data_IF_013584398720
#
_entry.id   IF_013584398720
#
_cell.length_a   1.000
_cell.length_b   1.000
_cell.length_c   1.000
_cell.angle_alpha   90.00
_cell.angle_beta   90.00
_cell.angle_gamma   90.00
#
_symmetry.space_group_name_H-M   'P 1'
#
loop_
_entity.id
_entity.type
_entity.pdbx_description
1 polymer ?
#
# COMPACT_ATOMS: atom_id res chain seq x y z
N UNK A 1 59.87 -1.14 -11.82
CA UNK A 1 59.06 -1.45 -10.76
C UNK A 1 58.45 -0.70 -9.55
N UNK A 2 59.53 0.43 -8.78
CA UNK A 2 58.81 1.27 -8.24
C UNK A 2 57.30 2.58 -8.51
N UNK A 3 58.04 2.74 -9.51
CA UNK A 3 57.14 3.78 -10.18
C UNK A 3 55.63 3.28 -11.02
N UNK A 4 55.21 2.37 -11.17
CA UNK A 4 54.58 1.34 -11.61
C UNK A 4 53.85 1.40 -10.16
N UNK A 5 54.03 0.77 -9.42
CA UNK A 5 53.05 0.64 -7.77
C UNK A 5 52.72 1.92 -7.50
N UNK A 6 53.22 3.18 -7.70
CA UNK A 6 53.07 4.48 -7.33
C UNK A 6 51.80 4.66 -8.19
N UNK A 7 51.85 4.66 -9.62
CA UNK A 7 50.85 4.92 -10.27
C UNK A 7 49.47 3.90 -9.88
N UNK A 8 49.82 2.55 -9.83
CA UNK A 8 48.58 2.04 -8.84
C UNK A 8 48.04 2.24 -7.89
N UNK A 9 48.70 2.43 -6.69
CA UNK A 9 48.55 3.13 -5.62
C UNK A 9 47.29 4.38 -5.81
N UNK A 10 47.98 5.46 -7.01
CA UNK A 10 47.66 6.47 -7.51
C UNK A 10 46.02 6.44 -7.68
N UNK A 11 45.89 5.06 -8.43
CA UNK A 11 44.75 5.16 -9.67
C UNK A 11 43.68 4.18 -8.27
N UNK A 12 44.20 3.35 -7.15
CA UNK A 12 43.64 2.98 -6.19
C UNK A 12 42.74 4.28 -5.48
N UNK A 13 43.53 4.69 -4.81
CA UNK A 13 43.57 5.88 -4.04
C UNK A 13 42.19 6.72 -4.70
N UNK A 14 42.50 7.55 -5.91
CA UNK A 14 41.75 8.36 -6.05
C UNK A 14 40.64 8.03 -7.15
N UNK A 15 40.63 6.47 -7.92
CA UNK A 15 39.03 6.22 -8.24
C UNK A 15 38.64 4.98 -7.71
N UNK A 16 39.46 4.02 -7.12
CA UNK A 16 38.86 2.81 -6.97
C UNK A 16 37.91 2.89 -5.41
N UNK A 17 38.92 3.39 -4.54
CA UNK A 17 38.27 3.61 -3.29
C UNK A 17 37.09 4.69 -3.18
N UNK A 18 37.31 5.52 -3.55
CA UNK A 18 36.08 6.24 -4.00
C UNK A 18 34.86 5.85 -4.61
N UNK A 19 34.82 4.71 -5.28
CA UNK A 19 33.95 4.05 -5.96
C UNK A 19 33.61 3.53 -5.51
N UNK A 20 34.46 2.34 -4.51
CA UNK A 20 33.89 1.46 -3.91
C UNK A 20 32.92 1.76 -2.29
N UNK A 21 33.42 3.11 -2.31
CA UNK A 21 32.75 3.86 -0.84
C UNK A 21 30.81 4.23 -1.70
N UNK A 22 30.90 5.05 -2.80
CA UNK A 22 29.83 4.80 -3.77
C UNK A 22 29.02 3.95 -3.42
N UNK A 23 29.46 2.55 -4.09
CA UNK A 23 28.36 1.37 -4.36
C UNK A 23 27.66 0.95 -3.00
N UNK A 24 29.08 1.45 -1.91
CA UNK A 24 28.39 0.90 0.10
C UNK A 24 27.51 1.76 0.49
N UNK A 25 27.82 2.94 0.05
CA UNK A 25 26.37 4.14 0.20
C UNK A 25 25.23 4.02 -0.40
N UNK A 26 25.53 4.00 -1.52
CA UNK A 26 24.32 3.41 -3.02
C UNK A 26 23.34 2.51 -2.28
N UNK A 27 24.18 1.15 -1.75
CA UNK A 27 23.21 0.13 -1.16
C UNK A 27 23.02 0.17 0.05
N UNK A 28 23.64 0.92 0.91
CA UNK A 28 23.21 1.54 2.18
C UNK A 28 22.11 2.09 2.07
N UNK A 29 21.95 3.26 1.23
CA UNK A 29 20.89 4.24 0.89
C UNK A 29 19.55 3.77 0.26
N UNK A 30 19.72 2.51 -0.56
CA UNK A 30 18.61 1.74 -1.21
C UNK A 30 17.89 1.08 0.07
N UNK A 31 18.90 0.18 0.80
CA UNK A 31 17.98 -0.90 2.14
C UNK A 31 17.72 -0.04 2.87
N UNK A 32 18.25 1.04 3.34
CA UNK A 32 17.43 1.94 4.66
C UNK A 32 16.46 2.40 4.43
N UNK A 33 16.20 2.59 2.32
CA UNK A 33 14.78 3.01 2.25
C UNK A 33 13.28 2.01 2.30
N UNK A 34 14.02 1.27 1.37
CA UNK A 34 13.56 -0.53 1.48
C UNK A 34 12.93 -0.83 3.18
N UNK A 35 13.69 -1.02 4.17
CA UNK A 35 13.35 -1.24 5.43
C UNK A 35 12.39 0.09 6.22
N UNK A 36 12.41 1.16 5.88
CA UNK A 36 11.43 2.04 5.79
C UNK A 36 10.68 1.70 5.29
N UNK A 37 9.81 1.31 4.46
CA UNK A 37 8.69 1.33 3.54
C UNK A 37 8.66 -0.30 4.42
N UNK A 38 9.60 -1.19 4.35
CA UNK A 38 8.94 -2.27 5.59
C UNK A 38 8.02 -2.50 6.76
N UNK A 39 8.42 -1.12 7.66
CA UNK A 39 8.37 -0.48 8.62
C UNK A 39 6.71 -0.03 8.65
N UNK A 40 6.23 0.88 7.35
CA UNK A 40 5.95 1.24 6.65
C UNK A 40 4.36 0.36 6.54
N UNK A 41 4.64 -0.20 5.68
CA UNK A 41 4.05 -1.78 5.12
C UNK A 41 3.06 -2.51 6.34
N UNK A 42 4.11 -3.04 7.35
CA UNK A 42 4.10 -3.59 8.67
C UNK A 42 2.50 -2.83 9.49
N UNK A 43 2.95 -1.61 9.52
CA UNK A 43 1.39 -0.99 10.13
C UNK A 43 0.74 -0.52 9.21
N UNK A 44 0.21 -0.67 8.26
CA UNK A 44 -1.22 -0.87 7.28
C UNK A 44 -1.34 -2.37 7.56
N UNK A 45 -0.27 -3.64 7.36
CA UNK A 45 -1.04 -4.52 7.05
C UNK A 45 -1.20 -4.89 8.72
N UNK A 46 -1.26 -4.42 9.42
CA UNK A 46 -1.78 -4.14 11.01
C UNK A 46 -3.53 -4.12 10.98
N UNK A 47 -3.53 -3.02 10.24
CA UNK A 47 -4.98 -2.68 10.05
C UNK A 47 -6.01 -3.71 9.05
N UNK A 48 -5.15 -4.29 8.18
CA UNK A 48 -6.01 -5.41 7.64
C UNK A 48 -6.06 -7.03 8.03
N UNK A 49 -5.26 -6.85 9.06
CA UNK A 49 -4.96 -8.13 9.68
C UNK A 49 -6.03 -9.42 10.28
N UNK A 50 -7.26 -8.57 9.89
CA UNK A 50 -8.25 -9.63 9.80
C UNK A 50 -9.20 -9.65 8.52
N UNK A 51 -8.77 -11.03 8.05
CA UNK A 51 -9.20 -11.37 6.55
C UNK A 51 -10.27 -12.43 6.81
N UNK A 52 -11.40 -12.44 5.95
CA UNK A 52 -12.45 -13.27 5.44
C UNK A 52 -12.16 -14.03 4.45
N UNK A 53 -12.35 -15.68 4.37
CA UNK A 53 -12.60 -16.12 3.58
C UNK A 53 -14.31 -15.46 2.45
N UNK A 54 -14.17 -15.62 1.25
CA UNK A 54 -15.69 -15.85 0.26
C UNK A 54 -16.88 -16.55 1.36
N UNK A 55 -16.26 -17.84 1.50
CA UNK A 55 -17.52 -18.23 2.77
C UNK A 55 -18.03 -17.66 4.53
N UNK A 56 -17.18 -16.90 4.58
CA UNK A 56 -17.05 -16.60 5.94
C UNK A 56 -18.06 -14.91 6.03
N UNK A 57 -17.77 -14.44 4.58
CA UNK A 57 -17.97 -13.10 4.43
C UNK A 57 -19.84 -13.24 3.93
N UNK A 58 -19.91 -14.46 2.91
CA UNK A 58 -21.50 -15.12 2.92
C UNK A 58 -22.05 -15.54 3.65
N UNK A 59 -21.53 -16.16 4.55
CA UNK A 59 -21.78 -16.63 6.03
C UNK A 59 -22.10 -15.90 7.13
N UNK A 60 -21.50 -14.60 7.30
CA UNK A 60 -21.72 -13.78 8.59
C UNK A 60 -22.16 -12.30 7.81
N UNK A 61 -22.71 -12.10 6.70
CA UNK A 61 -22.71 -10.84 5.74
C UNK A 61 -23.09 -11.65 4.94
N UNK A 62 -24.90 -12.39 4.65
CA UNK A 62 -25.31 -12.68 3.80
C UNK A 62 -25.71 -11.38 2.27
N UNK A 63 -25.89 -10.33 3.27
CA UNK A 63 -26.57 -9.05 2.30
C UNK A 63 -25.35 -8.68 1.33
N UNK A 64 -24.04 -8.86 2.01
CA UNK A 64 -22.95 -8.47 0.79
C UNK A 64 -22.69 -9.46 -0.35
N UNK A 65 -23.39 -8.84 -1.21
CA UNK A 65 -23.69 -9.34 -2.24
C UNK A 65 -22.47 -9.79 -3.43
N UNK A 66 -22.42 -11.00 -4.11
CA UNK A 66 -20.78 -11.15 -4.76
C UNK A 66 -20.46 -9.91 -6.07
N UNK A 67 -21.71 -8.94 -6.44
CA UNK A 67 -21.54 -8.04 -7.46
C UNK A 67 -21.13 -6.42 -6.64
N UNK A 68 -20.79 -6.62 -5.68
CA UNK A 68 -20.02 -5.32 -4.75
C UNK A 68 -19.29 -4.82 -6.16
N UNK A 69 -18.49 -3.42 -6.15
CA UNK A 69 -17.84 -3.14 -7.13
C UNK A 69 -16.32 -3.78 -6.68
N UNK A 70 -16.07 -3.44 -5.22
CA UNK A 70 -14.86 -3.47 -4.34
C UNK A 70 -14.27 -4.89 -4.27
N UNK A 71 -15.22 -5.84 -4.34
CA UNK A 71 -15.03 -7.36 -3.88
C UNK A 71 -14.85 -7.75 -5.84
N UNK A 72 -14.88 -6.97 -6.68
CA UNK A 72 -14.84 -7.63 -8.04
C UNK A 72 -12.93 -7.02 -8.04
N UNK A 73 -13.08 -5.86 -7.57
CA UNK A 73 -11.55 -5.64 -7.29
C UNK A 73 -10.75 -6.46 -6.67
N UNK A 74 -10.84 -7.02 -5.67
CA UNK A 74 -10.30 -7.89 -5.04
C UNK A 74 -10.05 -8.92 -6.06
N UNK A 75 -11.05 -9.59 -6.44
CA UNK A 75 -11.11 -10.88 -7.50
C UNK A 75 -10.18 -10.93 -8.34
N UNK A 76 -10.22 -9.89 -9.17
CA UNK A 76 -9.68 -9.42 -10.42
C UNK A 76 -8.43 -9.06 -9.60
N UNK A 77 -7.85 -8.85 -8.94
CA UNK A 77 -6.40 -8.70 -8.16
C UNK A 77 -6.15 -9.96 -7.94
N UNK A 78 -6.42 -10.71 -7.67
CA UNK A 78 -5.99 -12.05 -7.49
C UNK A 78 -5.99 -12.39 -5.95
N UNK A 79 -6.90 -11.29 -4.88
CA UNK A 79 -7.21 -12.04 -3.32
C UNK A 79 -8.92 -11.75 -3.14
N UNK A 80 -9.35 -12.81 -4.20
CA UNK A 80 -10.57 -12.89 -3.76
C UNK A 80 -11.22 -13.88 -2.58
N UNK A 81 -9.99 -14.16 -2.22
CA UNK A 81 -9.69 -15.25 -0.60
C UNK A 81 -9.48 -14.39 0.39
N UNK A 82 -8.44 -13.70 -0.06
CA UNK A 82 -8.43 -12.26 1.51
C UNK A 82 -9.16 -11.09 1.21
N UNK A 83 -10.01 -11.56 1.93
CA UNK A 83 -10.82 -9.98 1.95
C UNK A 83 -10.98 -9.24 3.10
N UNK A 84 -10.60 -8.14 3.09
CA UNK A 84 -9.98 -7.52 4.53
C UNK A 84 -11.46 -7.31 5.01
N UNK A 85 -11.14 -7.58 6.51
CA UNK A 85 -12.81 -7.28 7.72
C UNK A 85 -13.13 -6.03 7.40
N UNK A 86 -12.53 -4.68 7.73
CA UNK A 86 -12.78 -3.35 7.50
C UNK A 86 -12.76 -3.21 6.62
N UNK A 87 -13.15 -3.50 5.37
CA UNK A 87 -14.23 -3.17 4.08
C UNK A 87 -15.23 -3.54 4.09
N UNK A 88 -15.14 -4.76 4.50
CA UNK A 88 -16.67 -5.17 4.92
C UNK A 88 -17.52 -4.43 5.52
N UNK A 89 -16.87 -4.56 6.70
CA UNK A 89 -17.71 -3.63 7.80
C UNK A 89 -17.88 -2.07 7.46
N UNK A 90 -17.33 -1.16 6.90
CA UNK A 90 -17.39 0.09 6.35
C UNK A 90 -18.82 -0.34 5.68
N UNK A 91 -18.40 -1.03 4.15
CA UNK A 91 -19.74 -1.66 3.30
C UNK A 91 -21.38 -1.74 4.29
N UNK A 92 -21.10 -2.35 5.24
CA UNK A 92 -22.24 -3.04 6.28
C UNK A 92 -22.90 -1.69 6.99
N UNK A 93 -22.20 -0.66 7.67
CA UNK A 93 -22.25 0.87 8.10
C UNK A 93 -22.60 1.81 7.24
N UNK A 94 -22.47 1.66 5.98
CA UNK A 94 -23.20 2.66 4.77
C UNK A 94 -24.63 1.86 4.17
N UNK A 95 -24.44 0.44 4.15
CA UNK A 95 -26.12 0.12 4.14
C UNK A 95 -26.98 0.36 4.82
N UNK A 96 -26.26 0.23 6.38
CA UNK A 96 -27.15 1.22 7.27
C UNK A 96 -27.42 2.79 7.45
N UNK A 97 -26.48 3.03 6.74
CA UNK A 97 -26.31 4.38 6.54
C UNK A 97 -27.70 4.24 5.52
N UNK A 98 -27.87 4.04 4.40
CA UNK A 98 -28.52 3.60 3.51
C UNK A 98 -30.03 3.70 4.07
N UNK A 99 -30.40 2.70 4.86
CA UNK A 99 -32.16 2.48 4.90
C UNK A 99 -32.10 3.42 6.07
N UNK A 100 -31.64 4.29 6.80
CA UNK A 100 -32.07 5.05 7.81
C UNK A 100 -31.75 6.62 7.11
N UNK A 101 -31.76 6.72 6.38
CA UNK A 101 -31.22 8.03 5.56
C UNK A 101 -32.41 9.06 5.52
N UNK A 102 -33.81 8.34 5.71
CA UNK A 102 -35.11 8.93 5.61
C UNK A 102 -35.69 9.40 6.94
N UNK A 103 -34.66 9.02 8.47
CA UNK A 103 -35.11 8.90 9.21
C UNK A 103 -34.90 10.43 9.49
N UNK A 104 -35.90 10.68 10.98
CA UNK A 104 -35.68 12.13 11.67
C UNK A 104 -34.26 12.24 11.90
N UNK A 105 -33.63 11.69 12.44
CA UNK A 105 -32.06 11.62 12.72
C UNK A 105 -31.37 10.30 12.01
N UNK A 106 -30.83 10.77 10.96
CA UNK A 106 -30.31 9.69 10.16
C UNK A 106 -29.04 9.39 10.32
N UNK A 107 -28.51 7.55 10.27
CA UNK A 107 -27.46 7.37 11.47
C UNK A 107 -26.33 7.59 9.59
N UNK A 108 -25.09 8.24 9.97
CA UNK A 108 -23.89 8.45 9.63
C UNK A 108 -22.71 7.75 10.09
N UNK A 109 -21.66 7.13 9.16
CA UNK A 109 -20.44 6.20 9.99
C UNK A 109 -19.86 7.29 9.79
N UNK A 110 -18.46 7.60 11.11
CA UNK A 110 -17.51 8.08 11.05
C UNK A 110 -16.56 6.97 9.98
N UNK A 111 -15.63 7.33 8.96
CA UNK A 111 -14.51 6.39 8.30
C UNK A 111 -13.59 7.53 8.44
N UNK A 112 -12.45 6.40 8.99
CA UNK A 112 -11.34 7.22 9.62
C UNK A 112 -10.25 6.25 8.67
N UNK A 113 -8.93 6.99 7.73
CA UNK A 113 -7.92 6.34 7.69
C UNK A 113 -6.56 6.94 7.34
N UNK A 114 -5.79 6.74 8.72
CA UNK A 114 -4.24 6.97 8.99
C UNK A 114 -3.31 6.00 8.44
N UNK A 115 -2.59 6.83 7.84
CA UNK A 115 -1.34 6.27 6.87
C UNK A 115 -0.39 7.27 7.37
N UNK A 116 0.93 7.18 6.58
CA UNK A 116 2.36 8.01 6.94
C UNK A 116 1.70 9.21 6.29
N UNK A 117 2.17 10.62 6.82
CA UNK A 117 2.50 11.72 6.19
C UNK A 117 2.66 11.04 4.47
N UNK A 118 2.29 11.68 3.62
CA UNK A 118 2.37 11.88 2.29
C UNK A 118 4.18 11.98 1.82
N UNK A 119 4.91 10.80 1.37
CA UNK A 119 6.17 10.48 1.53
C UNK A 119 6.47 11.72 0.21
N UNK A 120 7.08 12.65 0.28
CA UNK A 120 7.75 13.61 -0.72
C UNK A 120 8.22 12.90 -1.73
N UNK A 121 7.97 12.75 -3.15
CA UNK A 121 8.76 11.76 -4.13
C UNK A 121 9.43 12.72 -5.22
N UNK A 122 10.70 13.55 -4.74
CA UNK A 122 11.09 14.82 -5.18
C UNK A 122 12.38 13.95 -5.94
N UNK A 123 12.99 14.68 -6.74
CA UNK A 123 14.19 13.48 -8.01
C UNK A 123 14.82 13.19 -6.95
N UNK A 124 15.46 14.05 -5.92
CA UNK A 124 16.22 13.21 -4.85
C UNK A 124 16.00 11.76 -4.17
N UNK A 125 14.93 10.99 -4.45
CA UNK A 125 13.70 10.38 -3.14
C UNK A 125 14.96 9.03 -3.73
N UNK A 126 15.37 8.23 -2.69
CA UNK A 126 15.96 6.89 -2.98
C UNK A 126 15.23 6.08 -4.03
N UNK A 127 14.07 6.19 -4.00
CA UNK A 127 13.07 5.93 -4.69
C UNK A 127 13.71 5.29 -6.38
N UNK A 128 14.28 6.68 -7.28
CA UNK A 128 14.33 6.65 -8.39
C UNK A 128 15.61 6.20 -8.49
N UNK A 129 16.79 5.35 -7.20
CA UNK A 129 17.78 4.59 -7.09
C UNK A 129 17.39 3.58 -7.21
N UNK A 130 16.36 2.43 -6.85
CA UNK A 130 15.57 1.03 -7.31
C UNK A 130 15.60 0.78 -8.65
N UNK A 131 15.39 -0.70 -9.01
CA UNK A 131 15.24 -1.06 -10.08
C UNK A 131 13.82 -0.35 -10.96
N UNK A 132 13.41 -0.46 -11.84
CA UNK A 132 12.24 0.65 -12.65
C UNK A 132 10.90 -0.51 -12.08
N UNK A 133 10.99 -1.85 -12.29
CA UNK A 133 9.88 -2.66 -11.72
C UNK A 133 9.42 -1.92 -10.13
N UNK A 134 10.85 -2.22 -9.27
CA UNK A 134 10.17 -2.05 -8.23
C UNK A 134 9.49 -0.88 -7.35
N UNK A 135 10.76 0.37 -8.49
CA UNK A 135 10.11 2.10 -8.55
C UNK A 135 8.27 1.74 -8.65
N UNK A 136 7.85 1.37 -9.76
CA UNK A 136 6.58 0.81 -10.27
C UNK A 136 5.59 0.25 -9.24
N UNK A 137 5.98 -0.01 -8.42
CA UNK A 137 5.20 -1.09 -7.37
C UNK A 137 4.99 -0.06 -6.07
N UNK A 138 6.52 0.47 -5.80
CA UNK A 138 6.24 1.26 -4.49
C UNK A 138 5.35 2.60 -4.70
N UNK A 139 5.97 3.27 -6.44
CA UNK A 139 4.83 4.29 -6.52
C UNK A 139 3.50 3.98 -6.58
N UNK A 140 2.79 2.63 -7.40
CA UNK A 140 1.50 2.88 -7.23
C UNK A 140 0.79 2.26 -5.67
N UNK A 141 1.55 1.86 -4.29
CA UNK A 141 1.14 2.26 -3.27
C UNK A 141 0.86 2.96 -2.84
N UNK A 142 2.16 4.21 -2.94
CA UNK A 142 1.87 5.48 -2.66
C UNK A 142 1.14 6.32 -3.30
N UNK A 143 0.72 6.32 -4.40
CA UNK A 143 0.22 6.78 -5.16
C UNK A 143 -1.88 6.60 -4.72
N UNK A 144 -1.91 4.88 -4.41
CA UNK A 144 -3.04 4.23 -3.90
C UNK A 144 -3.37 4.66 -2.36
N UNK A 145 -2.47 5.10 -1.59
CA UNK A 145 -2.68 5.40 -0.66
C UNK A 145 -2.89 7.45 -0.68
N UNK A 146 -2.29 8.05 -1.19
CA UNK A 146 -3.15 9.36 -1.40
C UNK A 146 -4.45 8.95 -1.93
N UNK A 147 -4.40 8.54 -2.84
CA UNK A 147 -6.12 8.72 -3.52
C UNK A 147 -7.16 8.08 -2.14
N UNK A 148 -6.83 7.02 -1.27
CA UNK A 148 -7.95 7.09 -0.28
C UNK A 148 -7.73 7.97 0.62
N UNK A 149 -6.59 8.58 1.31
CA UNK A 149 -6.64 9.59 1.61
C UNK A 149 -6.88 10.93 1.75
N UNK A 150 -7.48 11.54 0.29
CA UNK A 150 -7.74 12.81 -0.62
C UNK A 150 -9.11 12.12 -0.17
N UNK A 151 -9.80 10.88 -0.66
CA UNK A 151 -11.13 10.09 -0.98
C UNK A 151 -11.60 10.88 0.31
N UNK A 152 -10.80 10.33 1.51
CA UNK A 152 -11.04 10.16 2.69
C UNK A 152 -11.70 11.83 3.49
N UNK A 153 -10.76 12.45 3.15
CA UNK A 153 -10.54 14.04 3.24
C UNK A 153 -11.67 14.65 2.74
N UNK A 154 -11.87 14.32 1.39
CA UNK A 154 -12.86 15.23 0.56
C UNK A 154 -14.54 14.53 1.24
N UNK A 155 -14.68 13.48 1.84
CA UNK A 155 -16.21 13.22 2.44
C UNK A 155 -16.58 14.18 3.46
N UNK A 156 -15.01 14.27 4.02
CA UNK A 156 -15.53 15.24 5.13
C UNK A 156 -15.15 16.66 5.37
N UNK A 157 -14.71 17.58 3.81
CA UNK A 157 -14.31 18.58 3.55
C UNK A 157 -16.23 18.96 2.63
N UNK A 158 -16.11 20.41 2.84
CA UNK A 158 -17.25 21.38 2.50
C UNK A 158 -17.12 21.02 1.00
N UNK A 159 -18.15 21.26 0.11
CA UNK A 159 -19.31 21.45 0.55
C UNK A 159 -20.57 19.78 0.83
N UNK A 160 -19.51 18.74 0.75
CA UNK A 160 -19.90 17.45 0.97
C UNK A 160 -20.32 17.34 2.14
N UNK A 161 -19.20 17.50 3.19
CA UNK A 161 -19.60 16.97 4.38
C UNK A 161 -20.97 18.05 4.61
N UNK A 162 -21.70 19.00 4.32
CA UNK A 162 -22.55 19.52 4.55
C UNK A 162 -24.03 18.85 3.73
N UNK A 163 -23.95 17.75 2.59
CA UNK A 163 -24.74 16.77 2.26
C UNK A 163 -25.30 16.06 4.11
N UNK A 164 -24.71 15.55 4.46
CA UNK A 164 -24.97 14.96 5.72
C UNK A 164 -25.92 15.54 6.50
N UNK A 165 -26.13 16.62 6.95
CA UNK A 165 -26.61 17.68 7.95
C UNK A 165 -28.01 18.13 7.17
N UNK A 166 -27.75 18.12 5.31
CA UNK A 166 -29.12 18.51 4.65
C UNK A 166 -29.95 18.12 5.30
N UNK A 167 -31.67 18.78 4.82
CA UNK A 167 -32.89 18.36 5.00
C UNK A 167 -32.78 17.55 3.57
N UNK A 168 -32.25 17.81 2.41
CA UNK A 168 -32.49 17.35 1.18
C UNK A 168 -31.96 15.34 1.12
N UNK A 169 -32.93 14.15 1.42
CA UNK A 169 -32.66 13.25 1.35
C UNK A 169 -31.56 13.14 0.13
N UNK A 170 -31.72 13.69 -1.43
CA UNK A 170 -30.92 13.26 -2.55
C UNK A 170 -29.66 13.26 -1.75
N UNK A 171 -29.30 14.81 -1.24
CA UNK A 171 -27.75 14.92 -0.75
C UNK A 171 -27.46 14.13 0.33
N UNK A 172 -28.08 13.79 1.11
CA UNK A 172 -27.50 12.86 1.79
C UNK A 172 -27.42 11.79 1.62
N UNK A 173 -28.45 10.79 0.61
CA UNK A 173 -27.62 9.68 -0.45
C UNK A 173 -26.53 10.31 -1.16
N UNK A 174 -26.03 11.18 -1.87
CA UNK A 174 -24.94 11.36 -2.58
C UNK A 174 -23.55 11.30 -1.52
N UNK A 175 -23.58 11.61 -0.03
CA UNK A 175 -22.68 11.11 0.74
C UNK A 175 -22.03 9.73 0.80
N UNK A 176 -23.85 9.27 0.93
CA UNK A 176 -23.26 7.44 1.31
C UNK A 176 -22.52 6.77 -0.33
N UNK A 177 -23.00 7.47 -1.24
CA UNK A 177 -22.68 6.66 -2.58
C UNK A 177 -21.06 7.53 -3.05
N UNK A 178 -21.19 8.59 -2.25
CA UNK A 178 -19.43 9.19 -2.20
C UNK A 178 -18.36 7.99 -1.20
N UNK A 179 -18.87 7.83 -0.29
CA UNK A 179 -18.18 7.07 0.71
C UNK A 179 -18.18 5.64 0.15
N UNK A 180 -19.24 5.10 -0.50
CA UNK A 180 -18.88 3.42 -1.49
C UNK A 180 -18.00 3.52 -2.29
N UNK A 181 -17.62 4.16 -2.95
CA UNK A 181 -16.85 5.04 -3.79
C UNK A 181 -15.18 4.44 -2.89
N UNK A 182 -15.15 5.07 -1.73
CA UNK A 182 -13.97 4.78 -0.97
C UNK A 182 -13.42 3.49 -0.75
N UNK A 183 -14.80 2.65 -0.60
CA UNK A 183 -14.19 0.92 -0.29
C UNK A 183 -13.63 0.25 -1.52
N UNK A 184 -14.04 0.51 -2.82
CA UNK A 184 -13.14 0.36 -4.09
C UNK A 184 -12.14 0.74 -4.09
N UNK A 185 -11.24 1.99 -3.99
CA UNK A 185 -9.92 2.72 -3.16
C UNK A 185 -9.30 2.09 -2.33
N UNK A 186 -10.12 1.39 -1.62
CA UNK A 186 -9.41 0.85 -0.18
C UNK A 186 -9.04 -0.98 -0.64
N UNK A 187 -10.06 -1.37 -1.33
CA UNK A 187 -9.67 -2.77 -2.33
C UNK A 187 -8.49 -2.41 -3.16
N UNK A 188 -8.40 -1.12 -4.01
CA UNK A 188 -7.57 -1.06 -4.66
C UNK A 188 -5.97 -1.07 -3.93
N UNK A 189 -5.93 -0.41 -2.86
CA UNK A 189 -5.19 0.30 -2.38
C UNK A 189 -4.40 -1.24 -0.99
N UNK A 190 -5.52 -2.13 -0.89
CA UNK A 190 -5.20 -3.36 -0.35
C UNK A 190 -4.51 -4.44 -1.33
N UNK A 191 -4.92 -4.38 -2.74
CA UNK A 191 -3.96 -4.89 -3.43
C UNK A 191 -2.44 -4.65 -3.83
N UNK A 192 -1.86 -3.20 -3.58
CA UNK A 192 -0.89 -2.50 -3.84
C UNK A 192 0.20 -3.13 -2.41
N UNK A 193 -0.67 -2.55 -1.58
CA UNK A 193 0.05 -3.17 -0.09
C UNK A 193 0.29 -4.74 -0.31
N UNK A 194 -0.24 -5.35 -0.72
CA UNK A 194 0.05 -7.27 -0.79
C UNK A 194 1.17 -7.07 -1.51
N UNK A 195 1.21 -6.10 -2.54
CA UNK A 195 1.88 -6.56 -3.66
C UNK A 195 3.37 -5.89 -3.54
N UNK A 196 3.22 -4.91 -2.62
CA UNK A 196 4.25 -4.46 -1.75
C UNK A 196 5.05 -5.03 -1.06
N UNK A 197 4.33 -5.78 -0.14
CA UNK A 197 4.71 -6.92 1.30
C UNK A 197 5.53 -7.56 0.66
N UNK A 198 5.08 -8.37 -0.64
CA UNK A 198 5.32 -9.30 -1.46
C UNK A 198 6.72 -9.04 -2.06
N UNK A 199 6.88 -8.09 -2.87
CA UNK A 199 8.15 -7.68 -3.28
C UNK A 199 9.39 -6.92 -2.53
N UNK A 200 8.86 -6.32 -0.94
CA UNK A 200 10.21 -6.47 0.18
C UNK A 200 10.38 -7.63 0.68
N UNK A 201 8.83 -8.62 0.98
CA UNK A 201 10.01 -10.38 1.24
C UNK A 201 10.84 -10.67 0.44
N UNK A 202 10.78 -10.41 -1.07
CA UNK A 202 11.65 -10.59 -2.20
C UNK A 202 13.05 -9.75 -1.89
N UNK A 203 12.63 -8.46 -1.64
CA UNK A 203 14.14 -7.88 -1.74
C UNK A 203 14.87 -7.86 -0.68
N UNK A 204 14.26 -8.04 0.71
CA UNK A 204 14.97 -8.11 1.86
C UNK A 204 15.35 -9.15 2.23
N UNK A 205 15.18 -10.66 1.84
CA UNK A 205 15.74 -11.29 2.05
C UNK A 205 17.19 -11.48 2.11
N UNK A 206 17.81 -12.21 3.25
CA UNK A 206 19.58 -12.28 3.02
C UNK A 206 20.13 -12.92 2.33
N UNK A 207 19.50 -13.37 1.51
CA UNK A 207 20.30 -14.13 0.38
C UNK A 207 20.52 -13.24 -0.93
N UNK A 208 19.90 -12.31 -1.38
CA UNK A 208 19.69 -11.01 -2.05
C UNK A 208 21.16 -10.12 -1.61
N UNK A 209 21.52 -10.01 -0.16
CA UNK A 209 22.42 -9.00 0.19
C UNK A 209 23.49 -9.62 0.16
N UNK A 210 23.67 -11.18 0.87
CA UNK A 210 24.69 -11.72 1.26
C UNK A 210 26.06 -11.79 0.00
N UNK A 211 25.02 -11.61 -1.23
CA UNK A 211 26.01 -12.24 -2.81
C UNK A 211 26.05 -13.87 -2.80
N UNK A 212 25.55 -14.60 -1.93
CA UNK A 212 25.37 -15.97 -1.51
C UNK A 212 24.74 -16.58 -2.41
N UNK A 213 25.38 -16.70 -4.02
CA UNK A 213 24.72 -17.57 -5.04
C UNK A 213 24.77 -19.05 -4.28
N UNK A 214 23.76 -19.33 -3.91
CA UNK A 214 23.53 -20.58 -3.51
C UNK A 214 24.21 -22.03 -4.33
N UNK A 215 25.71 -21.75 -4.16
CA UNK A 215 25.97 -23.43 -4.88
C UNK A 215 25.25 -24.59 -4.38
N UNK A 216 24.21 -24.56 -5.31
CA UNK A 216 23.24 -26.02 -5.50
C UNK A 216 24.11 -27.21 -5.03
N UNK A 217 24.63 -27.30 -4.34
CA UNK A 217 25.39 -28.47 -3.88
C UNK A 217 24.04 -29.87 -4.41
N UNK A 218 24.32 -30.09 -5.43
CA UNK A 218 23.88 -31.56 -5.73
C UNK A 218 24.74 -32.43 -5.21
N UNK A 219 24.57 -33.29 -4.05
CA UNK A 219 25.21 -34.48 -3.57
C UNK A 219 24.81 -35.31 -4.74
N UNK A 220 26.14 -36.09 -5.62
CA UNK A 220 26.23 -37.41 -6.02
C UNK A 220 26.07 -38.24 -5.15
N UNK A 221 25.02 -39.54 -4.94
CA UNK A 221 24.88 -40.27 -4.67
C UNK A 221 23.77 -41.55 -4.80
#
# INVERSE_FOLDING_TARGET
MRMLVAVAALIFSSMLIPFIRYVHNLRSVKLSYLEFFRADIDSVMQRYQHLLTREQLVSMYPDCHPNKPWLETLVSGGFGDEIPHEIVHIDVLLKRAMNEVSNDVPYFPVITYTSMPSTNTSHDNPLWKLKREHTKVISKYLNSEVEVQETTRMLYSAPIFDWINSADKEQRMRWIRGAESLLDEMAHHYIKVRRLNDLLDELLTPSHFLGIKRFAYYPSV
#
